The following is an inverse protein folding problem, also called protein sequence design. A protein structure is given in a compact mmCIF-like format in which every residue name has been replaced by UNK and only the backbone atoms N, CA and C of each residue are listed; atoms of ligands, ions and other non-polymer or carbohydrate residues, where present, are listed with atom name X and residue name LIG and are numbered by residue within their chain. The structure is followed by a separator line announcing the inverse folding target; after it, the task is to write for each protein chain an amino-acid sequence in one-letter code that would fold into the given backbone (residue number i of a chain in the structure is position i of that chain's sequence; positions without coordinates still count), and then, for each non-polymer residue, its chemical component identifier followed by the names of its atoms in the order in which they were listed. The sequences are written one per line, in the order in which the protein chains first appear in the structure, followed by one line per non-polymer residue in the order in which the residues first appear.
data_IF_515084870489
#
_entry.id   IF_515084870489
#
_cell.length_a   1.000
_cell.length_b   1.000
_cell.length_c   1.000
_cell.angle_alpha   90.00
_cell.angle_beta   90.00
_cell.angle_gamma   90.00
#
_symmetry.space_group_name_H-M   'P 1'
#
loop_
_entity.id
_entity.type
_entity.pdbx_description
1 polymer ?
#
# COMPACT_ATOMS: atom_id res chain seq x y z
N UNK A 1 -0.36 3.61 7.55
CA UNK A 1 -1.25 2.93 6.77
C UNK A 1 0.11 1.75 7.49
N UNK A 2 -1.23 0.53 7.80
CA UNK A 2 -0.55 -0.48 8.68
C UNK A 2 -1.02 -1.98 7.94
N UNK A 3 -0.06 -2.93 7.58
CA UNK A 3 -0.47 -4.03 7.41
C UNK A 3 0.03 -5.08 7.94
N UNK A 4 -0.31 -6.74 7.62
CA UNK A 4 0.45 -8.01 8.45
C UNK A 4 1.91 -7.57 8.58
N UNK A 5 2.68 -6.88 7.22
CA UNK A 5 3.77 -6.87 6.58
C UNK A 5 4.96 -6.05 7.79
N UNK A 6 4.10 -4.68 8.11
CA UNK A 6 4.70 -3.43 8.08
C UNK A 6 3.53 -2.26 8.48
N UNK A 7 4.09 -1.07 8.85
CA UNK A 7 3.63 -0.26 8.82
C UNK A 7 4.58 1.31 7.84
N UNK A 8 3.73 2.02 7.86
CA UNK A 8 4.49 3.15 6.92
C UNK A 8 3.57 4.19 7.36
N UNK A 9 3.71 5.40 7.83
CA UNK A 9 3.25 6.99 8.22
C UNK A 9 3.53 8.01 7.18
N UNK A 10 2.43 8.54 6.30
CA UNK A 10 2.98 9.12 5.15
C UNK A 10 1.46 10.38 5.14
N UNK A 11 1.82 10.99 4.42
CA UNK A 11 0.59 12.41 4.49
C UNK A 11 -0.33 11.97 3.40
N UNK A 12 -1.75 11.93 3.65
CA UNK A 12 -2.51 11.41 2.79
C UNK A 12 -3.38 12.26 1.94
N UNK A 13 -4.37 12.44 1.42
CA UNK A 13 -5.13 13.19 0.72
C UNK A 13 -6.33 12.15 0.73
N UNK A 14 -7.79 12.62 0.41
CA UNK A 14 -9.14 12.31 -0.02
C UNK A 14 -9.38 12.48 -1.62
N UNK A 15 -9.48 11.22 -2.27
CA UNK A 15 -9.82 11.13 -4.01
C UNK A 15 -10.89 10.78 -4.01
N UNK A 16 -12.04 11.69 -4.84
CA UNK A 16 -13.04 11.20 -4.86
C UNK A 16 -13.61 10.41 -6.17
N UNK A 17 -12.02 10.07 -6.68
CA UNK A 17 -12.25 8.77 -7.77
C UNK A 17 -12.00 7.93 -7.19
N UNK A 18 -11.89 7.75 -5.52
CA UNK A 18 -10.96 5.92 -5.27
C UNK A 18 -12.29 5.81 -4.56
N UNK A 19 -12.61 4.85 -4.42
CA UNK A 19 -13.70 4.04 -4.19
C UNK A 19 -13.52 3.90 -2.58
N UNK A 20 -15.06 3.90 -1.75
CA UNK A 20 -14.54 3.74 -0.66
C UNK A 20 -14.07 2.33 0.03
N UNK A 21 -13.62 2.50 0.65
CA UNK A 21 -12.37 1.54 1.46
C UNK A 21 -11.26 0.90 1.07
N UNK A 22 -11.09 1.24 -0.81
CA UNK A 22 -10.01 1.25 -1.43
C UNK A 22 -8.55 2.44 -0.72
N UNK A 23 -7.25 1.64 -0.36
CA UNK A 23 -6.52 2.74 -0.23
C UNK A 23 -5.22 2.49 -1.25
N UNK A 24 -5.35 3.72 -2.21
CA UNK A 24 -4.40 3.60 -3.44
C UNK A 24 -2.94 3.74 -2.91
N UNK A 25 -2.25 3.98 -3.57
CA UNK A 25 -0.33 4.36 -2.97
C UNK A 25 0.35 4.45 -4.27
N UNK A 26 0.79 5.15 -4.83
CA UNK A 26 1.68 5.00 -5.99
C UNK A 26 2.96 4.44 -5.46
N UNK A 27 3.56 3.62 -6.32
CA UNK A 27 5.10 2.68 -5.46
C UNK A 27 6.39 2.90 -6.17
N UNK A 28 6.43 4.26 -7.22
CA UNK A 28 7.20 5.21 -7.72
C UNK A 28 8.03 5.88 -7.07
N UNK A 29 7.66 6.42 -5.99
CA UNK A 29 8.74 7.02 -4.69
C UNK A 29 9.58 6.37 -3.66
N UNK A 30 10.60 6.89 -3.73
CA UNK A 30 11.59 5.89 -2.79
C UNK A 30 10.92 6.35 -1.57
N UNK A 31 10.39 7.55 -1.10
CA UNK A 31 9.78 7.17 0.42
C UNK A 31 8.72 6.71 0.90
N UNK A 32 7.88 6.41 0.04
CA UNK A 32 6.64 5.62 -0.14
C UNK A 32 7.00 4.15 -0.20
N UNK A 33 7.69 3.65 0.27
CA UNK A 33 7.95 1.98 0.25
C UNK A 33 6.87 1.58 0.84
N UNK A 34 6.12 0.85 -0.66
CA UNK A 34 4.76 0.56 -0.73
C UNK A 34 5.19 -1.08 -0.62
N UNK A 35 6.42 -1.48 -1.23
CA UNK A 35 7.01 -3.02 -1.24
C UNK A 35 6.62 -3.50 0.22
N UNK A 36 7.22 -2.69 1.45
CA UNK A 36 7.24 -3.05 2.73
C UNK A 36 5.75 -3.86 3.30
N UNK A 37 4.69 -2.86 2.56
CA UNK A 37 3.27 -3.73 3.07
C UNK A 37 2.55 -4.45 2.39
N UNK A 38 3.67 -4.77 0.65
CA UNK A 38 2.97 -6.34 -0.10
C UNK A 38 3.83 -7.54 0.29
N UNK A 39 3.46 -8.32 -1.11
CA UNK A 39 4.47 -9.70 -0.78
C UNK A 39 5.32 -9.15 -1.98
N UNK A 40 6.26 -9.49 -1.67
CA UNK A 40 7.20 -9.62 -2.99
C UNK A 40 7.53 -10.85 -4.03
N UNK A 41 6.31 -11.93 -3.09
CA UNK A 41 6.36 -12.70 -4.31
C UNK A 41 5.47 -12.40 -5.96
N UNK A 42 6.75 -12.97 -6.95
CA UNK A 42 6.48 -13.11 -8.45
C UNK A 42 5.51 -14.34 -8.59
N UNK A 43 3.92 -14.05 -9.56
CA UNK A 43 3.49 -14.67 -10.31
C UNK A 43 4.48 -15.83 -10.36
N UNK A 44 3.73 -17.33 -10.33
CA UNK A 44 4.45 -18.26 -11.05
C UNK A 44 4.89 -18.00 -12.44
N UNK A 45 3.51 -17.75 -13.30
CA UNK A 45 3.40 -18.02 -14.71
C UNK A 45 3.91 -16.43 -15.51
N UNK A 46 3.49 -15.61 -15.09
CA UNK A 46 3.59 -14.44 -15.64
C UNK A 46 5.11 -14.17 -14.75
N UNK A 47 5.39 -14.02 -13.97
CA UNK A 47 6.31 -13.57 -13.31
C UNK A 47 6.23 -11.77 -13.11
N UNK A 48 5.13 -11.78 -12.73
CA UNK A 48 4.36 -10.53 -12.47
C UNK A 48 4.92 -10.51 -11.06
N UNK A 49 5.16 -9.03 -10.49
CA UNK A 49 5.14 -9.03 -8.82
C UNK A 49 3.69 -9.15 -8.42
N UNK A 50 3.43 -10.02 -7.41
CA UNK A 50 1.73 -9.69 -6.62
C UNK A 50 1.64 -8.21 -5.73
N UNK A 51 2.20 -7.07 -6.39
CA UNK A 51 2.49 -5.97 -5.80
C UNK A 51 1.36 -5.10 -5.54
N UNK A 52 0.36 -5.28 -5.45
CA UNK A 52 -0.98 -4.48 -6.18
C UNK A 52 -2.08 -4.79 -5.16
N UNK A 53 -2.39 -5.79 -3.80
CA UNK A 53 -3.41 -5.73 -3.38
C UNK A 53 -3.04 -6.78 -1.50
N UNK A 54 -3.21 -5.69 -0.57
CA UNK A 54 -3.22 -6.54 0.77
C UNK A 54 -4.23 -5.68 1.65
N UNK A 55 -4.56 -6.51 2.36
CA UNK A 55 -5.21 -6.32 3.60
C UNK A 55 -5.03 -4.97 4.32
N UNK A 56 -5.02 -3.79 4.72
CA UNK A 56 -4.61 -2.74 5.09
C UNK A 56 -5.60 -1.64 5.83
N UNK A 57 -4.63 -1.55 7.32
CA UNK A 57 -5.69 -0.75 8.23
C UNK A 57 -5.10 0.81 7.68
N UNK A 58 -6.31 2.06 7.72
CA UNK A 58 -5.39 3.13 7.82
C UNK A 58 -5.59 3.62 9.88
N UNK A 59 -5.04 4.37 10.16
CA UNK A 59 -5.13 4.78 10.75
C UNK A 59 -4.58 6.72 11.10
N UNK A 60 -5.26 7.17 11.71
CA UNK A 60 -4.72 8.72 11.85
C UNK A 60 -3.47 8.84 12.79
N UNK A 61 -2.22 9.54 12.44
CA UNK A 61 -1.54 9.88 13.29
C UNK A 61 -1.55 10.91 13.98
N UNK A 62 -1.78 10.74 15.20
CA UNK A 62 -2.13 12.22 16.14
C UNK A 62 -0.25 12.15 16.84
N UNK A 63 -0.10 13.45 16.58
CA UNK A 63 1.45 13.83 17.39
C UNK A 63 0.89 14.50 18.84
#
# INVERSE_FOLDING_TARGET
ISTRRGNISLTARCEPSVPEGLIFMPFCYPDAAANILTNPALDPTGKIPELKFAAAKLEKHIS
#
